data_IF_435779491156
#
_entry.id   IF_435779491156
#
_cell.length_a   1.000
_cell.length_b   1.000
_cell.length_c   1.000
_cell.angle_alpha   90.00
_cell.angle_beta   90.00
_cell.angle_gamma   90.00
#
_symmetry.space_group_name_H-M   'P 1'
#
loop_
_entity.id
_entity.type
_entity.pdbx_description
1 polymer ?
#
# COMPACT_ATOMS: atom_id res chain seq x y z
N UNK A 1 0.65 -4.74 -4.01
CA UNK A 1 1.24 -3.71 -5.03
C UNK A 1 0.88 -5.03 -6.41
N UNK A 2 1.08 -4.56 -7.77
CA UNK A 2 1.24 -5.52 -8.65
C UNK A 2 2.14 -6.44 -9.01
N UNK A 3 2.10 -7.68 -9.35
CA UNK A 3 3.09 -8.63 -9.24
C UNK A 3 4.35 -8.14 -9.97
N UNK A 4 4.08 -7.56 -11.52
CA UNK A 4 5.37 -7.03 -12.19
C UNK A 4 5.72 -5.62 -11.40
N UNK A 5 5.06 -5.32 -10.37
CA UNK A 5 5.91 -4.42 -9.48
C UNK A 5 6.42 -4.84 -8.26
N UNK A 6 6.03 -5.90 -7.80
CA UNK A 6 6.49 -6.68 -6.69
C UNK A 6 8.20 -7.50 -7.31
N UNK A 7 8.16 -7.85 -8.45
CA UNK A 7 9.05 -8.54 -9.19
C UNK A 7 10.42 -7.60 -9.06
N UNK A 8 10.21 -6.57 -9.82
CA UNK A 8 10.83 -5.40 -9.70
C UNK A 8 11.22 -4.64 -9.01
N UNK A 9 11.22 -4.68 -7.58
CA UNK A 9 11.04 -3.93 -6.27
C UNK A 9 12.62 -3.80 -6.14
N UNK A 10 13.43 -2.78 -6.11
CA UNK A 10 14.79 -2.83 -5.58
C UNK A 10 14.84 -2.23 -4.25
N UNK A 11 16.22 -2.49 -3.30
CA UNK A 11 16.77 -2.15 -2.39
C UNK A 11 16.37 -0.11 -2.36
N UNK A 12 17.10 0.35 -3.26
CA UNK A 12 17.09 1.52 -3.95
C UNK A 12 15.82 1.73 -3.97
N UNK A 13 14.50 1.51 -3.88
CA UNK A 13 13.24 2.07 -4.06
C UNK A 13 12.38 1.44 -2.51
N UNK A 14 13.54 1.24 -1.59
CA UNK A 14 12.64 1.45 -0.03
C UNK A 14 13.54 2.34 0.98
N UNK A 15 12.91 2.80 1.70
CA UNK A 15 13.18 3.74 3.12
C UNK A 15 12.77 2.98 4.31
N UNK A 16 13.62 2.09 4.77
CA UNK A 16 12.98 1.45 6.17
C UNK A 16 12.77 2.30 7.47
N UNK A 17 13.58 3.33 7.14
CA UNK A 17 13.16 4.06 8.20
C UNK A 17 11.91 5.03 8.60
N UNK A 18 11.65 5.64 7.35
CA UNK A 18 10.64 6.23 6.55
C UNK A 18 9.47 5.41 6.56
N UNK A 19 9.28 4.42 6.27
CA UNK A 19 8.81 3.31 6.32
C UNK A 19 7.61 3.02 5.19
N UNK A 20 8.81 3.33 4.04
CA UNK A 20 8.06 3.79 2.07
C UNK A 20 8.58 3.02 1.22
N UNK A 21 7.94 2.47 0.42
CA UNK A 21 8.56 2.40 -0.88
C UNK A 21 7.90 3.13 -2.06
N UNK A 22 9.14 3.71 -2.62
CA UNK A 22 8.32 3.72 -3.98
C UNK A 22 8.50 3.33 -5.56
N UNK A 23 7.32 3.23 -5.89
CA UNK A 23 7.07 2.31 -6.95
C UNK A 23 7.62 3.07 -8.52
N UNK A 24 8.75 2.67 -8.50
CA UNK A 24 9.25 2.96 -9.40
C UNK A 24 9.24 2.25 -11.08
N UNK A 25 9.25 1.05 -11.32
CA UNK A 25 9.23 0.25 -12.33
C UNK A 25 8.35 -0.76 -12.19
N UNK A 26 7.71 -1.45 -13.27
CA UNK A 26 7.34 -2.99 -13.68
C UNK A 26 7.67 -3.47 -14.72
N UNK A 27 7.87 -4.53 -14.31
CA UNK A 27 8.45 -6.32 -14.87
C UNK A 27 7.06 -6.94 -15.87
N UNK A 28 7.17 -6.90 -17.00
CA UNK A 28 6.01 -7.14 -17.72
C UNK A 28 6.41 -8.85 -18.06
N UNK A 29 5.16 -9.46 -18.53
CA UNK A 29 5.38 -10.97 -19.17
C UNK A 29 6.15 -11.10 -19.74
N UNK A 30 6.63 -10.23 -21.33
CA UNK A 30 7.38 -10.27 -21.85
C UNK A 30 9.09 -10.31 -21.49
N UNK A 31 9.31 -9.82 -20.25
CA UNK A 31 10.87 -9.89 -19.97
C UNK A 31 11.45 -8.48 -19.68
N UNK A 32 10.52 -7.59 -20.14
CA UNK A 32 10.81 -6.31 -20.30
C UNK A 32 11.16 -5.19 -18.79
N UNK A 33 11.69 -4.65 -18.61
CA UNK A 33 11.13 -3.61 -17.46
C UNK A 33 10.74 -2.11 -17.92
N UNK A 34 9.15 -1.56 -17.39
CA UNK A 34 8.47 -0.94 -17.96
C UNK A 34 8.56 0.16 -16.74
N UNK A 35 7.68 1.63 -17.06
CA UNK A 35 7.36 2.27 -15.91
C UNK A 35 5.82 1.79 -15.52
N UNK A 36 5.35 1.45 -14.79
CA UNK A 36 3.80 1.31 -14.37
C UNK A 36 2.87 1.99 -15.38
N UNK A 37 1.81 1.24 -15.64
CA UNK A 37 1.21 1.98 -16.61
C UNK A 37 0.32 3.32 -16.56
N UNK A 38 -0.41 3.57 -15.52
CA UNK A 38 -0.80 4.82 -15.10
C UNK A 38 0.37 5.73 -14.61
N UNK A 39 0.18 7.74 -14.70
CA UNK A 39 0.78 8.17 -14.17
C UNK A 39 0.88 7.97 -12.78
N UNK A 40 -0.68 8.04 -12.29
CA UNK A 40 -0.76 7.94 -10.95
C UNK A 40 -0.27 6.74 -9.92
N UNK A 41 0.25 5.68 -10.70
CA UNK A 41 1.15 4.46 -10.28
C UNK A 41 2.56 4.61 -10.52
N UNK A 42 3.16 5.52 -11.18
CA UNK A 42 4.39 6.03 -11.31
C UNK A 42 5.13 7.01 -10.16
N UNK A 43 6.13 6.62 -9.08
CA UNK A 43 6.51 6.92 -8.39
C UNK A 43 5.82 7.26 -7.49
N UNK A 44 4.58 6.35 -7.35
CA UNK A 44 3.82 6.52 -5.83
C UNK A 44 4.57 6.20 -4.94
N UNK A 45 3.84 6.67 -3.43
CA UNK A 45 4.72 6.50 -2.42
C UNK A 45 3.88 5.00 -2.03
N UNK A 46 4.38 4.22 -1.16
CA UNK A 46 3.50 2.79 -0.24
C UNK A 46 3.94 3.20 1.14
N UNK A 47 3.37 3.71 1.95
CA UNK A 47 3.37 3.29 3.33
C UNK A 47 3.50 1.89 3.60
N UNK A 48 4.39 1.68 4.76
CA UNK A 48 4.18 0.16 5.30
C UNK A 48 3.90 0.09 6.38
N UNK A 49 3.05 -0.55 7.10
CA UNK A 49 2.78 -1.42 8.26
C UNK A 49 3.99 -2.07 8.85
N UNK A 50 4.27 -1.92 10.43
CA UNK A 50 5.38 -2.44 11.16
C UNK A 50 5.42 -4.08 10.75
N UNK A 51 4.37 -4.59 10.48
CA UNK A 51 4.63 -6.20 10.11
C UNK A 51 5.53 -6.65 8.52
N UNK A 52 4.88 -5.53 7.54
CA UNK A 52 5.92 -5.54 6.39
C UNK A 52 7.49 -4.61 6.39
N UNK A 53 7.41 -3.71 7.31
CA UNK A 53 8.82 -4.08 7.84
C UNK A 53 9.42 -4.45 8.69
N UNK A 54 9.10 -5.39 9.08
CA UNK A 54 9.96 -6.69 9.68
C UNK A 54 9.85 -7.55 9.09
N UNK A 55 9.27 -8.07 8.01
CA UNK A 55 9.22 -9.00 6.78
C UNK A 55 10.74 -8.77 5.73
N UNK A 56 10.53 -7.64 5.25
CA UNK A 56 11.49 -6.18 4.45
C UNK A 56 13.36 -6.34 5.38
N UNK A 57 12.78 -6.42 6.65
CA UNK A 57 14.46 -6.29 7.52
C UNK A 57 14.82 -8.13 7.37
N UNK A 58 14.37 -8.83 7.64
CA UNK A 58 14.86 -10.00 7.56
C UNK A 58 14.81 -10.22 5.55
N UNK A 59 14.00 -10.06 4.69
CA UNK A 59 14.38 -10.18 3.41
C UNK A 59 16.20 -9.56 3.51
N UNK A 60 16.35 -8.46 3.93
CA UNK A 60 17.57 -7.88 3.39
C UNK A 60 18.72 -8.55 4.29
N UNK A 61 18.68 -8.97 5.14
CA UNK A 61 19.41 -10.07 5.89
C UNK A 61 20.26 -10.96 4.60
N UNK A 62 19.33 -11.26 3.29
CA UNK A 62 19.55 -12.30 2.56
C UNK A 62 19.85 -11.58 1.04
N UNK A 63 19.50 -10.38 0.86
CA UNK A 63 19.52 -10.19 -0.67
C UNK A 63 19.70 -8.48 -0.57
N UNK A 64 20.11 -7.57 0.32
CA UNK A 64 20.70 -6.39 0.21
C UNK A 64 22.05 -5.87 0.12
N UNK A 65 23.19 -7.17 0.58
CA UNK A 65 24.17 -6.68 0.48
C UNK A 65 24.58 -7.54 -1.27
N UNK A 66 23.63 -8.03 -2.13
CA UNK A 66 23.67 -9.29 -3.02
C UNK A 66 24.44 -7.93 -4.35
N UNK A 67 24.71 -8.75 -5.50
CA UNK A 67 25.18 -8.06 -6.80
C UNK A 67 24.21 -6.95 -7.42
N UNK A 68 24.19 -5.55 -8.13
CA UNK A 68 23.83 -4.53 -7.78
C UNK A 68 23.72 -4.87 -10.01
N UNK A 69 22.52 -4.60 -10.15
CA UNK A 69 22.35 -4.85 -11.81
C UNK A 69 21.75 -3.83 -12.26
N UNK A 70 22.84 -3.21 -13.55
CA UNK A 70 22.21 -2.70 -14.61
C UNK A 70 21.12 -2.86 -15.17
N UNK A 71 20.13 -2.10 -15.53
CA UNK A 71 18.76 -2.64 -16.36
C UNK A 71 18.06 -1.49 -16.64
N UNK A 72 17.57 -1.56 -18.00
CA UNK A 72 17.19 -1.13 -18.97
C UNK A 72 15.49 -0.84 -18.48
N UNK A 73 15.35 0.45 -18.19
CA UNK A 73 13.65 0.72 -17.86
C UNK A 73 13.47 1.07 -19.24
N UNK A 74 12.42 0.82 -19.90
CA UNK A 74 11.85 1.72 -21.46
C UNK A 74 10.50 2.34 -20.54
N UNK A 75 11.09 4.14 -21.32
CA UNK A 75 9.96 5.28 -20.99
C UNK A 75 9.08 4.72 -21.88
N UNK A 76 7.78 5.79 -21.45
CA UNK A 76 6.18 5.93 -22.66
C UNK A 76 6.56 6.21 -23.64
N UNK A 77 7.72 7.42 -23.66
CA UNK A 77 8.09 7.77 -25.01
C UNK A 77 9.06 6.43 -26.10
N UNK A 78 8.26 6.08 -27.20
CA UNK A 78 8.80 5.56 -27.70
C UNK A 78 10.15 5.49 -28.39
N UNK A 79 11.31 4.50 -27.72
CA UNK A 79 12.90 4.67 -28.06
C UNK A 79 13.75 5.23 -26.90
N UNK A 80 13.12 5.33 -25.89
CA UNK A 80 13.71 6.26 -24.82
C UNK A 80 13.71 5.29 -23.60
N UNK A 81 15.06 4.86 -23.35
CA UNK A 81 15.16 4.14 -22.05
C UNK A 81 16.16 4.70 -20.99
N UNK A 82 15.62 4.36 -19.71
CA UNK A 82 17.10 5.01 -18.81
C UNK A 82 17.16 3.78 -17.94
N UNK A 83 18.56 3.83 -17.91
CA UNK A 83 19.71 2.68 -16.87
C UNK A 83 18.58 3.17 -15.20
N UNK A 84 18.60 1.98 -14.83
CA UNK A 84 18.54 1.80 -13.33
C UNK A 84 19.46 0.49 -12.53
N UNK A 85 20.47 1.11 -11.60
CA UNK A 85 20.84 0.34 -11.24
C UNK A 85 20.40 -0.01 -9.88
N UNK A 86 19.95 -1.30 -9.97
CA UNK A 86 19.19 -2.40 -8.99
C UNK A 86 19.70 -3.31 -8.46
N UNK A 87 19.58 -3.46 -7.02
CA UNK A 87 19.71 -4.59 -5.93
C UNK A 87 18.29 -5.05 -6.05
N UNK A 88 17.60 -6.05 -5.97
CA UNK A 88 16.66 -6.61 -6.15
C UNK A 88 16.20 -7.36 -5.42
N UNK A 89 15.39 -6.87 -3.94
CA UNK A 89 14.57 -7.37 -2.88
C UNK A 89 13.91 -8.96 -3.07
N UNK A 90 13.89 -9.39 -4.22
CA UNK A 90 13.21 -10.66 -4.30
C UNK A 90 14.39 -11.15 -5.56
N UNK A 91 15.50 -11.97 -5.09
CA UNK A 91 16.19 -12.59 -6.40
C UNK A 91 16.05 -14.00 -6.11
N UNK A 92 15.91 -14.78 -7.51
CA UNK A 92 15.70 -16.32 -7.63
C UNK A 92 17.09 -16.63 -7.36
N UNK A 93 18.26 -16.46 -7.70
CA UNK A 93 19.61 -16.84 -7.33
C UNK A 93 20.00 -17.39 -6.20
N UNK A 94 19.12 -16.34 -4.97
CA UNK A 94 19.56 -16.54 -3.56
C UNK A 94 19.14 -18.34 -2.89
N UNK A 95 17.88 -18.42 -3.73
CA UNK A 95 16.58 -19.51 -3.19
C UNK A 95 16.88 -20.53 -4.24
N UNK A 96 17.17 -20.74 -5.50
CA UNK A 96 17.36 -21.48 -6.16
C UNK A 96 18.76 -22.29 -6.80
N UNK A 97 18.81 -23.31 -6.64
CA UNK A 97 20.47 -24.35 -6.74
C UNK A 97 20.91 -24.36 -8.04
N UNK A 98 20.13 -24.25 -9.23
CA UNK A 98 20.34 -23.70 -10.50
C UNK A 98 21.12 -22.46 -10.80
N UNK A 99 22.28 -22.98 -11.77
CA UNK A 99 23.19 -22.05 -12.48
C UNK A 99 21.78 -21.09 -13.45
N UNK A 100 21.57 -21.63 -14.24
CA UNK A 100 20.35 -21.48 -14.96
C UNK A 100 19.20 -20.13 -14.43
N UNK A 101 19.57 -19.23 -13.80
CA UNK A 101 18.11 -18.72 -13.18
C UNK A 101 18.75 -16.87 -12.75
N UNK A 102 17.54 -16.63 -14.24
CA UNK A 102 18.09 -14.68 -14.29
C UNK A 102 18.00 -14.68 -13.01
N UNK A 103 18.01 -13.18 -12.92
CA UNK A 103 18.21 -12.03 -11.44
C UNK A 103 16.63 -11.55 -11.19
N UNK A 104 15.70 -11.91 -11.71
CA UNK A 104 14.37 -11.80 -11.28
C UNK A 104 13.44 -12.55 -11.51
N UNK A 105 12.45 -12.65 -10.64
CA UNK A 105 11.52 -13.70 -10.59
C UNK A 105 10.71 -13.54 -12.28
N UNK A 106 9.96 -14.38 -13.49
CA UNK A 106 8.87 -13.91 -13.69
C UNK A 106 7.53 -13.60 -13.02
N UNK A 107 6.91 -12.87 -13.69
CA UNK A 107 5.78 -11.97 -13.52
C UNK A 107 5.11 -13.64 -12.85
N UNK A 108 4.86 -14.75 -13.74
CA UNK A 108 4.05 -15.51 -13.69
C UNK A 108 4.26 -16.68 -12.31
N UNK A 109 5.47 -16.78 -11.80
CA UNK A 109 6.36 -17.36 -10.71
C UNK A 109 5.39 -17.15 -9.82
N UNK A 110 5.07 -15.74 -9.47
CA UNK A 110 4.50 -15.32 -7.73
C UNK A 110 3.28 -15.88 -7.87
N UNK A 111 2.77 -16.28 -9.25
CA UNK A 111 0.93 -16.90 -9.19
C UNK A 111 1.53 -18.33 -8.68
N UNK A 112 2.48 -18.86 -9.52
CA UNK A 112 3.30 -20.29 -9.38
C UNK A 112 3.76 -20.85 -8.14
N UNK A 113 3.89 -20.09 -7.24
CA UNK A 113 4.50 -19.89 -5.79
C UNK A 113 3.48 -19.96 -4.97
N UNK A 114 2.61 -18.94 -5.20
CA UNK A 114 0.91 -18.61 -4.41
C UNK A 114 0.10 -20.16 -4.67
N UNK A 115 -0.35 -20.79 -5.48
CA UNK A 115 -0.71 -21.77 -5.88
C UNK A 115 -0.51 -22.79 -4.85
N UNK A 116 0.74 -22.93 -5.49
CA UNK A 116 1.51 -23.96 -4.93
C UNK A 116 1.17 -23.72 -3.09
N UNK A 117 1.37 -22.89 -2.61
CA UNK A 117 1.52 -22.20 -0.99
C UNK A 117 0.15 -22.43 -0.52
N UNK A 118 -1.16 -22.21 -1.53
CA UNK A 118 -2.52 -22.51 -1.25
C UNK A 118 -2.75 -23.62 -1.04
N UNK A 119 -2.57 -24.66 -2.14
CA UNK A 119 -2.81 -25.98 -2.15
C UNK A 119 -2.07 -26.89 -0.71
N UNK A 120 -0.83 -26.29 -0.56
CA UNK A 120 -0.03 -27.06 0.85
C UNK A 120 -0.87 -26.56 2.26
N UNK A 121 -1.39 -25.48 2.18
CA UNK A 121 -2.16 -24.84 3.22
C UNK A 121 -3.40 -25.65 3.27
N UNK A 122 -4.16 -26.32 2.51
CA UNK A 122 -5.74 -26.53 2.27
C UNK A 122 -6.57 -25.74 2.08
N UNK A 123 -6.15 -24.61 1.54
CA UNK A 123 -7.26 -23.46 1.17
C UNK A 123 -7.73 -23.73 0.05
N UNK A 124 -8.70 -23.11 -0.25
CA UNK A 124 -9.50 -22.93 -1.30
C UNK A 124 -8.86 -22.10 -2.51
N UNK A 125 -8.67 -22.84 -3.53
CA UNK A 125 -7.93 -22.00 -4.69
C UNK A 125 -8.33 -20.46 -4.91
N UNK A 126 -7.30 -19.62 -4.95
CA UNK A 126 -7.79 -17.91 -4.75
C UNK A 126 -6.37 -17.67 -5.99
N UNK A 127 -6.82 -16.53 -6.73
CA UNK A 127 -5.68 -16.08 -7.78
C UNK A 127 -4.83 -15.08 -6.63
N UNK A 128 -3.86 -15.31 -7.01
CA UNK A 128 -2.84 -14.27 -5.84
C UNK A 128 -3.05 -12.74 -5.80
N UNK A 129 -3.75 -12.56 -7.34
CA UNK A 129 -3.77 -10.95 -7.29
C UNK A 129 -5.24 -10.53 -6.61
N UNK A 130 -5.98 -11.46 -5.94
CA UNK A 130 -6.76 -11.04 -4.55
C UNK A 130 -6.31 -10.72 -3.55
N UNK A 131 -5.15 -11.00 -3.05
CA UNK A 131 -4.33 -10.47 -2.18
C UNK A 131 -4.31 -9.18 -1.94
N UNK A 132 -4.45 -8.14 -3.36
CA UNK A 132 -4.36 -6.75 -3.17
C UNK A 132 -5.71 -6.66 -3.04
N UNK A 133 -7.16 -7.13 -2.87
CA UNK A 133 -8.32 -6.64 -3.08
C UNK A 133 -8.53 -7.26 -1.57
N UNK A 134 -7.76 -7.95 -1.31
CA UNK A 134 -7.88 -8.25 0.57
C UNK A 134 -7.89 -7.37 1.31
N UNK A 135 -6.44 -6.68 0.77
CA UNK A 135 -5.72 -5.29 1.62
C UNK A 135 -6.31 -3.94 1.20
N UNK A 136 -7.33 -3.69 0.39
CA UNK A 136 -8.17 -2.73 0.29
C UNK A 136 -9.72 -2.80 1.10
N UNK A 137 -10.05 -4.24 0.77
CA UNK A 137 -11.22 -4.54 1.74
C UNK A 137 -10.98 -4.45 3.07
N UNK A 138 -9.97 -4.77 3.96
CA UNK A 138 -9.57 -4.72 5.59
C UNK A 138 -8.89 -3.27 5.60
N UNK A 139 -8.48 -2.97 4.64
CA UNK A 139 -8.33 -1.24 5.10
C UNK A 139 -9.62 -0.44 5.10
N UNK A 140 -10.76 -0.68 4.32
CA UNK A 140 -11.71 0.07 4.46
C UNK A 140 -12.60 -0.54 5.58
N UNK A 141 -12.28 -1.72 6.22
CA UNK A 141 -13.32 -2.24 7.01
C UNK A 141 -12.99 -1.45 8.25
N UNK A 142 -11.43 -1.51 8.52
CA UNK A 142 -10.74 -0.68 9.80
C UNK A 142 -10.45 0.92 9.62
N UNK A 143 -11.45 1.27 8.57
CA UNK A 143 -12.07 2.67 8.66
C UNK A 143 -10.99 3.69 8.32
N UNK A 144 -10.03 3.58 7.05
CA UNK A 144 -8.84 3.79 6.66
C UNK A 144 -8.99 4.40 5.47
N UNK A 145 -8.96 5.83 5.33
CA UNK A 145 -9.27 7.16 4.17
C UNK A 145 -9.55 6.15 2.59
N UNK A 146 -10.56 5.98 1.89
CA UNK A 146 -10.81 5.58 0.44
C UNK A 146 -9.71 6.46 -0.52
N UNK A 147 -9.28 7.56 -0.11
CA UNK A 147 -8.06 8.31 -1.24
C UNK A 147 -7.20 7.95 -0.61
N UNK A 148 -6.49 7.59 0.64
CA UNK A 148 -5.55 7.07 0.70
C UNK A 148 -4.96 5.49 0.13
N UNK A 149 -6.06 4.63 0.17
CA UNK A 149 -6.30 3.56 -0.18
C UNK A 149 -5.87 3.51 -1.38
N UNK A 150 -6.24 4.46 -2.18
CA UNK A 150 -6.45 4.63 -3.92
C UNK A 150 -5.24 4.81 -3.87
N UNK A 151 -4.53 6.13 -3.42
CA UNK A 151 -2.87 6.40 -3.63
C UNK A 151 -2.07 5.05 -3.44
N UNK A 152 -2.02 4.47 -2.59
CA UNK A 152 -1.16 3.14 -2.26
C UNK A 152 -1.52 2.24 -3.26
N UNK A 153 -2.59 1.70 -3.63
CA UNK A 153 -3.24 1.16 -4.81
C UNK A 153 -2.78 1.84 -6.46
N UNK A 154 -1.84 2.98 -6.49
CA UNK A 154 -1.63 4.00 -7.57
C UNK A 154 -3.13 4.40 -8.81
N UNK A 155 -4.69 3.93 -7.91
CA UNK A 155 -5.29 4.36 -8.62
C UNK A 155 -6.01 5.93 -8.98
N UNK A 156 -5.81 6.49 -10.25
CA UNK A 156 -5.88 7.74 -10.22
C UNK A 156 -6.92 8.63 -9.77
N UNK A 157 -8.02 7.63 -9.38
CA UNK A 157 -9.07 8.10 -8.67
C UNK A 157 -9.78 6.78 -7.78
N UNK A 158 -10.28 7.57 -5.78
CA UNK A 158 -11.02 6.84 -5.29
C UNK A 158 -12.56 6.20 -5.62
N UNK A 159 -12.97 6.55 -7.02
CA UNK A 159 -14.19 6.09 -7.24
C UNK A 159 -13.76 4.47 -7.61
N UNK A 160 -13.14 4.11 -8.44
CA UNK A 160 -12.57 2.44 -8.15
C UNK A 160 -12.35 1.90 -6.93
N UNK A 161 -12.25 2.87 -5.75
CA UNK A 161 -12.41 2.03 -4.37
C UNK A 161 -13.97 2.18 -4.01
N UNK A 162 -14.40 3.37 -4.34
CA UNK A 162 -16.10 3.01 -3.83
C UNK A 162 -16.45 2.02 -4.39
N UNK A 163 -16.65 1.85 -6.12
CA UNK A 163 -17.62 1.11 -7.10
C UNK A 163 -17.33 -0.38 -6.49
N UNK A 164 -15.93 -0.70 -6.09
CA UNK A 164 -15.32 -1.85 -6.03
C UNK A 164 -16.02 -2.66 -4.62
N UNK A 165 -15.74 -1.67 -3.56
CA UNK A 165 -16.25 -2.17 -1.92
C UNK A 165 -17.18 -1.00 -1.38
N UNK A 166 -18.17 -0.30 -2.39
CA UNK A 166 -18.64 0.40 -1.82
C UNK A 166 -20.15 -0.13 -0.85
N UNK A 167 -20.29 -1.43 -1.37
CA UNK A 167 -21.36 -2.28 -1.06
C UNK A 167 -21.14 -2.69 0.40
N UNK A 168 -19.58 -3.07 0.70
CA UNK A 168 -19.32 -3.51 2.30
C UNK A 168 -19.25 -2.53 2.89
N UNK A 169 -19.23 -0.98 2.59
CA UNK A 169 -18.71 -0.07 3.67
C UNK A 169 -20.39 0.40 4.14
N UNK A 170 -21.33 -0.05 3.54
CA UNK A 170 -22.69 -0.07 4.38
C UNK A 170 -23.08 -0.90 5.36
N UNK A 171 -22.37 -2.17 5.49
CA UNK A 171 -22.50 -2.69 6.43
C UNK A 171 -21.82 -2.20 8.19
N UNK A 172 -20.92 -1.16 7.78
CA UNK A 172 -20.14 -0.97 8.90
C UNK A 172 -20.53 0.38 9.85
N UNK A 173 -21.87 1.05 9.75
CA UNK A 173 -22.35 2.17 10.14
C UNK A 173 -22.37 2.12 11.59
N UNK A 174 -22.53 0.87 12.23
CA UNK A 174 -22.89 1.27 13.43
C UNK A 174 -21.25 1.28 14.20
N UNK A 175 -19.63 0.40 13.73
CA UNK A 175 -18.62 0.84 13.95
C UNK A 175 -18.06 2.34 13.93
N UNK A 176 -18.62 2.64 12.63
CA UNK A 176 -18.14 4.09 12.14
C UNK A 176 -18.97 5.26 13.54
N UNK A 177 -20.00 4.95 13.70
CA UNK A 177 -20.84 5.61 14.65
C UNK A 177 -20.30 5.54 16.32
N UNK A 178 -19.22 4.00 16.68
CA UNK A 178 -18.84 4.25 18.00
C UNK A 178 -17.40 5.57 17.88
N UNK A 179 -16.57 5.02 16.35
CA UNK A 179 -15.55 5.44 16.25
C UNK A 179 -15.44 7.19 16.06
N UNK A 180 -16.84 7.77 15.68
CA UNK A 180 -17.13 9.06 15.60
C UNK A 180 -16.90 9.77 17.28
N UNK A 181 -18.16 8.77 17.78
CA UNK A 181 -18.31 8.90 19.30
C UNK A 181 -17.20 9.09 20.26
N UNK A 182 -16.28 8.19 19.98
CA UNK A 182 -14.72 8.43 21.01
C UNK A 182 -14.08 9.17 20.52
N UNK A 183 -14.26 9.62 18.98
CA UNK A 183 -12.95 10.42 18.83
C UNK A 183 -13.67 12.34 19.04
N UNK A 184 -15.21 12.45 19.03
CA UNK A 184 -15.31 13.60 18.70
C UNK A 184 -15.60 13.87 20.85
N UNK A 185 -15.76 13.30 21.48
CA UNK A 185 -15.15 13.31 22.70
C UNK A 185 -13.60 13.91 22.85
N UNK A 186 -13.47 13.05 22.23
CA UNK A 186 -11.77 13.75 22.22
C UNK A 186 -10.83 14.70 21.79
N UNK A 187 -12.00 15.20 20.50
CA UNK A 187 -11.92 16.58 19.45
C UNK A 187 -12.31 17.45 20.02
N UNK A 188 -13.78 18.05 20.79
CA UNK A 188 -14.71 18.42 21.20
C UNK A 188 -14.43 19.06 22.08
N UNK A 189 -13.89 20.11 22.67
CA UNK A 189 -13.28 21.03 23.64
C UNK A 189 -15.23 20.85 24.52
N UNK A 190 -15.32 20.66 25.72
CA UNK A 190 -16.48 21.02 25.92
C UNK A 190 -16.84 22.13 26.36
N UNK A 191 -17.63 22.86 25.53
CA UNK A 191 -18.15 24.34 25.84
C UNK A 191 -18.72 24.13 27.24
N UNK A 192 -17.94 24.97 28.26
CA UNK A 192 -19.01 24.92 29.31
C UNK A 192 -19.79 26.27 29.34
N UNK A 193 -21.05 25.70 28.90
CA UNK A 193 -22.80 26.70 29.14
C UNK A 193 -22.01 27.49 30.24
N UNK A 194 -21.86 28.82 29.94
CA UNK A 194 -21.44 29.87 31.27
C UNK A 194 -22.31 29.90 31.55
N UNK A 195 -23.04 29.26 32.96
CA UNK A 195 -24.17 29.63 33.72
C UNK A 195 -23.86 31.38 34.08
N UNK A 196 -24.06 31.57 33.28
CA UNK A 196 -24.82 33.72 33.57
C UNK A 196 -25.31 33.39 35.16
N UNK A 197 -24.44 33.43 35.75
CA UNK A 197 -24.81 33.75 37.21
C UNK A 197 -25.37 35.29 37.11
N UNK A 198 -26.64 35.36 38.17
CA UNK A 198 -27.43 36.72 38.34
C UNK A 198 -26.56 37.55 38.97
N UNK A 199 -26.47 38.44 38.00
CA UNK A 199 -26.06 40.28 38.94
C UNK A 199 -26.76 40.99 37.90
N UNK A 200 -27.62 42.23 38.11
CA UNK A 200 -27.87 43.27 38.09
C UNK A 200 -28.98 43.85 37.49
N UNK A 201 -30.04 44.30 38.02
CA UNK A 201 -29.79 45.54 38.90
C UNK A 201 -31.10 45.82 40.28
N UNK A 202 -30.87 46.34 41.15
CA UNK A 202 -31.66 47.24 41.88
C UNK A 202 -32.11 48.26 41.24
N UNK A 203 -33.66 47.71 40.94
CA UNK A 203 -34.73 49.72 40.57
C UNK A 203 -34.69 49.83 41.86
N UNK A 204 -33.68 51.35 42.11
CA UNK A 204 -34.23 52.21 42.92
C UNK A 204 -35.12 53.26 42.30
N UNK A 205 -35.94 53.05 43.02
CA UNK A 205 -37.30 54.16 43.51
C UNK A 205 -36.77 55.30 43.20
N UNK A 206 -37.23 56.38 42.15
CA UNK A 206 -37.53 57.86 42.81
C UNK A 206 -39.05 58.31 41.83
N UNK A 207 -39.94 59.06 42.42
CA UNK A 207 -41.12 59.85 41.99
C UNK A 207 -41.81 59.61 41.39
#
# INVERSE_FOLDING_TARGET
MRHGELVSLAWEDIDLKAGTITIRRNYTKLGEFTLPKTEASTNRVVHLIQPAISVLKNQAEMTRLGKQYNIKVQLREYGRSVNHECTFVFNPQVVRKSEQVGFVYKVDSVGDSWETAIKRAGIRHRKAYQSRHTYACWSLSAGANPSFIASQMGHASAQMVFNVYGAWMTDSNAEQIAMLNQKLTDYVPMMPHSHQSDTRGLLKSVS
#
